data_IF_241780496004
#
_entry.id   IF_241780496004
#
_cell.length_a   1.000
_cell.length_b   1.000
_cell.length_c   1.000
_cell.angle_alpha   90.00
_cell.angle_beta   90.00
_cell.angle_gamma   90.00
#
_symmetry.space_group_name_H-M   'P 1'
#
loop_
_entity.id
_entity.type
_entity.pdbx_description
1 polymer ?
#
# COMPACT_ATOMS: atom_id res chain seq x y z
N UNK A 1 -14.67 26.60 4.32
CA UNK A 1 -14.97 25.99 3.47
C UNK A 1 -13.45 24.83 2.69
N UNK A 2 -12.47 25.61 2.70
CA UNK A 2 -11.13 25.18 1.90
C UNK A 2 -10.55 23.70 2.82
N UNK A 3 -10.97 23.50 4.15
CA UNK A 3 -10.70 23.09 5.05
C UNK A 3 -11.39 21.66 5.00
N UNK A 4 -12.74 21.56 4.50
CA UNK A 4 -13.98 20.41 4.96
C UNK A 4 -13.30 19.68 3.35
N UNK A 5 -12.80 20.34 2.05
CA UNK A 5 -13.08 20.04 0.60
C UNK A 5 -11.30 19.00 0.20
N UNK A 6 -10.36 19.49 1.82
CA UNK A 6 -9.23 18.97 2.20
C UNK A 6 -9.58 17.45 2.93
N UNK A 7 -9.82 17.18 3.99
CA UNK A 7 -10.94 15.89 4.46
C UNK A 7 -11.52 15.31 3.66
N UNK A 8 -12.61 15.54 2.69
CA UNK A 8 -12.61 14.92 1.72
C UNK A 8 -12.31 14.20 1.02
N UNK A 9 -10.91 14.76 0.47
CA UNK A 9 -9.85 14.75 -0.57
C UNK A 9 -9.28 12.83 0.07
N UNK A 10 -9.00 13.35 1.46
CA UNK A 10 -8.50 12.21 2.39
C UNK A 10 -9.03 11.20 1.91
N UNK A 11 -10.66 10.89 2.17
CA UNK A 11 -11.78 9.39 2.48
C UNK A 11 -11.07 8.37 1.61
N UNK A 12 -10.76 9.04 0.13
CA UNK A 12 -10.39 7.86 -0.62
C UNK A 12 -9.04 7.16 -0.51
N UNK A 13 -8.41 8.20 -0.50
CA UNK A 13 -6.59 7.56 -0.02
C UNK A 13 -6.52 6.60 1.14
N UNK A 14 -7.25 6.74 2.35
CA UNK A 14 -7.52 5.60 3.68
C UNK A 14 -8.41 4.69 2.90
N UNK A 15 -9.34 4.67 2.37
CA UNK A 15 -10.31 3.75 2.07
C UNK A 15 -8.98 2.98 1.16
N UNK A 16 -8.95 2.99 0.16
CA UNK A 16 -7.70 2.25 -0.48
C UNK A 16 -6.52 2.02 -0.51
N UNK A 17 -5.92 2.32 1.17
CA UNK A 17 -4.87 1.80 2.09
C UNK A 17 -5.56 0.56 2.64
N UNK A 18 -7.01 0.93 3.12
CA UNK A 18 -7.61 -0.40 4.11
C UNK A 18 -7.53 -1.65 2.87
N UNK A 19 -8.19 -1.22 2.14
CA UNK A 19 -8.50 -2.33 1.08
C UNK A 19 -7.20 -2.53 0.61
N UNK A 20 -6.12 -2.11 0.35
CA UNK A 20 -4.66 -3.11 -0.36
C UNK A 20 -4.42 -3.53 1.13
N UNK A 21 -4.22 -3.36 2.23
CA UNK A 21 -4.18 -3.40 3.11
C UNK A 21 -4.62 -5.02 4.01
N UNK A 22 -5.92 -4.85 3.58
CA UNK A 22 -6.69 -6.38 3.93
C UNK A 22 -6.38 -7.14 3.06
N UNK A 23 -6.20 -7.03 1.71
CA UNK A 23 -5.71 -8.12 0.47
C UNK A 23 -4.58 -8.54 1.09
N UNK A 24 -3.09 -7.92 1.89
CA UNK A 24 -2.20 -7.93 1.85
C UNK A 24 -2.00 -9.20 2.86
N UNK A 25 -2.89 -8.89 3.73
CA UNK A 25 -3.16 -9.70 5.08
C UNK A 25 -3.74 -10.83 5.02
N UNK A 26 -4.70 -10.85 4.24
CA UNK A 26 -5.18 -12.30 3.56
C UNK A 26 -3.79 -13.16 2.79
N UNK A 27 -2.61 -12.11 2.03
CA UNK A 27 -1.99 -13.21 1.55
C UNK A 27 -1.02 -13.65 2.77
N UNK A 28 -0.52 -12.83 3.34
CA UNK A 28 0.36 -12.84 4.43
C UNK A 28 -0.30 -14.47 5.64
N UNK A 29 -1.68 -14.22 5.53
CA UNK A 29 -2.21 -15.65 6.56
C UNK A 29 -2.00 -16.81 5.41
N UNK A 30 -2.51 -16.54 4.09
CA UNK A 30 -1.99 -17.84 3.18
C UNK A 30 -0.14 -18.33 3.19
N UNK A 31 0.35 -17.46 3.22
CA UNK A 31 1.72 -17.77 3.18
C UNK A 31 2.00 -18.52 4.55
N UNK A 32 1.75 -18.03 5.73
CA UNK A 32 1.60 -18.76 7.01
C UNK A 32 0.94 -19.67 7.20
N UNK A 33 -0.15 -20.02 6.65
CA UNK A 33 -0.78 -21.56 6.36
C UNK A 33 -0.55 -22.14 5.89
N UNK A 34 0.30 -22.27 5.05
CA UNK A 34 1.49 -22.95 3.55
C UNK A 34 2.90 -23.08 4.02
N UNK A 35 3.19 -22.94 5.13
CA UNK A 35 4.55 -22.91 5.22
C UNK A 35 5.69 -21.91 4.71
N UNK A 36 4.97 -20.98 3.97
CA UNK A 36 5.84 -20.42 3.26
C UNK A 36 6.77 -19.20 4.31
N UNK A 37 7.89 -18.78 3.42
CA UNK A 37 8.55 -17.61 3.79
C UNK A 37 7.74 -16.41 4.03
N UNK A 38 8.05 -15.79 5.09
CA UNK A 38 7.29 -14.46 5.61
C UNK A 38 7.23 -13.55 4.86
N UNK A 39 8.74 -13.61 3.86
CA UNK A 39 8.71 -12.41 2.55
C UNK A 39 7.53 -12.68 1.42
N UNK A 40 7.05 -14.22 1.40
CA UNK A 40 6.57 -14.42 0.55
C UNK A 40 5.93 -13.81 0.06
N UNK A 41 5.13 -12.87 0.68
CA UNK A 41 3.58 -12.33 0.58
C UNK A 41 4.22 -10.86 0.04
N UNK A 42 5.21 -10.51 -0.16
CA UNK A 42 5.72 -9.19 -0.78
C UNK A 42 6.11 -9.69 -2.46
N UNK A 43 5.99 -10.69 -2.82
CA UNK A 43 5.81 -10.91 -4.08
C UNK A 43 4.41 -11.17 -4.83
N UNK A 44 3.71 -11.21 -3.72
CA UNK A 44 2.16 -11.28 -4.29
C UNK A 44 1.90 -9.84 -4.82
N UNK A 45 0.74 -9.83 -5.46
CA UNK A 45 0.19 -8.20 -6.67
C UNK A 45 0.10 -7.44 -5.48
N UNK A 46 -0.52 -7.81 -4.19
CA UNK A 46 -1.04 -6.64 -2.92
C UNK A 46 0.84 -6.20 -2.49
N UNK A 47 1.27 -7.33 -2.37
CA UNK A 47 3.00 -6.69 -1.73
C UNK A 47 3.74 -6.08 -2.80
N UNK A 48 3.32 -6.10 -4.10
CA UNK A 48 4.29 -5.37 -5.15
C UNK A 48 3.64 -4.34 -4.81
N UNK A 49 2.51 -3.87 -5.27
CA UNK A 49 1.27 -2.56 -4.95
C UNK A 49 1.86 -1.71 -3.73
N UNK A 50 2.15 -2.24 -2.37
CA UNK A 50 2.79 -1.78 -1.10
C UNK A 50 4.38 -1.49 -1.72
N UNK A 51 5.20 -1.75 -2.19
CA UNK A 51 6.49 -1.71 -2.68
C UNK A 51 6.37 -0.70 -3.51
N UNK A 52 5.66 -0.73 -4.71
CA UNK A 52 5.79 0.42 -5.77
C UNK A 52 5.62 1.79 -5.03
N UNK A 53 4.63 1.73 -4.32
CA UNK A 53 4.00 2.76 -2.84
C UNK A 53 5.05 3.29 -2.44
N UNK A 54 5.94 2.50 -1.70
CA UNK A 54 6.61 3.03 -0.74
C UNK A 54 8.01 3.37 -1.10
N UNK A 55 8.32 2.48 -2.42
CA UNK A 55 9.81 2.94 -3.06
C UNK A 55 9.64 3.96 -4.07
N UNK A 56 8.70 4.28 -5.28
CA UNK A 56 8.50 4.55 -6.15
C UNK A 56 8.23 6.39 -5.88
N UNK A 57 6.96 6.39 -4.81
CA UNK A 57 6.58 7.41 -4.48
C UNK A 57 7.65 8.79 -3.75
N UNK A 58 8.44 8.19 -2.86
CA UNK A 58 9.40 9.29 -2.74
C UNK A 58 10.79 9.59 -3.31
N UNK A 59 10.78 8.42 -4.23
CA UNK A 59 12.12 8.68 -5.05
C UNK A 59 11.01 10.09 -6.45
N UNK A 60 10.12 9.56 -6.97
CA UNK A 60 9.37 10.71 -7.76
C UNK A 60 9.49 11.91 -7.19
N UNK A 61 9.10 11.70 -5.80
CA UNK A 61 8.88 13.12 -5.35
C UNK A 61 10.22 13.94 -5.26
N UNK A 62 11.39 13.04 -4.63
CA UNK A 62 12.78 13.63 -4.47
C UNK A 62 13.78 14.10 -6.18
N UNK A 63 13.04 13.36 -6.72
CA UNK A 63 13.71 13.46 -8.35
C UNK A 63 12.74 14.94 -9.10
N UNK A 64 11.35 14.95 -8.58
CA UNK A 64 10.74 16.24 -8.80
C UNK A 64 10.87 17.95 -7.98
N UNK A 65 11.72 17.38 -6.45
CA UNK A 65 12.37 18.73 -6.37
C UNK A 65 14.10 18.58 -6.71
N UNK A 66 14.84 18.11 -7.53
CA UNK A 66 15.75 18.72 -8.18
C UNK A 66 15.62 19.54 -9.09
#
# INVERSE_FOLDING_TARGET
MKNIVFFLKIIPVLIAAILIGNWFLAELKRANATGKPWYSAYISVPGLLILLAILVIPIVLWLRSH
#
